data_IF_328528887220
#
_entry.id   IF_328528887220
#
_cell.length_a   1.000
_cell.length_b   1.000
_cell.length_c   1.000
_cell.angle_alpha   90.00
_cell.angle_beta   90.00
_cell.angle_gamma   90.00
#
_symmetry.space_group_name_H-M   'P 1'
#
loop_
_entity.id
_entity.type
_entity.pdbx_description
1 polymer ?
#
# COMPACT_ATOMS: atom_id res chain seq x y z
N UNK A 1 -12.59 23.95 10.71
CA UNK A 1 -12.39 23.23 11.50
C UNK A 1 -12.92 21.97 11.72
N UNK A 2 -14.54 21.43 12.05
CA UNK A 2 -14.65 20.52 12.40
C UNK A 2 -14.64 19.66 10.89
N UNK A 3 -15.33 20.02 9.76
CA UNK A 3 -14.85 19.36 8.43
C UNK A 3 -13.52 19.13 8.23
N UNK A 4 -12.26 19.74 8.31
CA UNK A 4 -11.04 19.47 8.00
C UNK A 4 -10.81 18.28 9.06
N UNK A 5 -11.21 18.13 10.12
CA UNK A 5 -10.73 16.61 10.73
C UNK A 5 -12.15 15.36 10.16
N UNK A 6 -13.08 16.00 9.91
CA UNK A 6 -13.50 14.58 9.40
C UNK A 6 -12.96 14.46 8.26
N UNK A 7 -12.76 15.39 7.23
CA UNK A 7 -12.02 15.05 5.88
C UNK A 7 -10.79 14.07 5.93
N UNK A 8 -9.84 14.42 6.76
CA UNK A 8 -8.21 13.92 7.52
C UNK A 8 -9.04 12.56 8.01
N UNK A 9 -10.05 12.01 8.80
CA UNK A 9 -11.02 10.88 9.43
C UNK A 9 -11.04 10.08 7.92
N UNK A 10 -11.73 10.56 7.26
CA UNK A 10 -12.89 9.58 5.93
C UNK A 10 -11.67 9.36 5.29
N UNK A 11 -10.00 10.51 5.07
CA UNK A 11 -9.45 10.30 4.17
C UNK A 11 -8.37 8.72 4.69
N UNK A 12 -8.04 8.85 6.21
CA UNK A 12 -7.34 7.47 6.81
C UNK A 12 -8.50 6.21 6.78
N UNK A 13 -9.81 6.75 6.85
CA UNK A 13 -10.60 5.37 6.90
C UNK A 13 -10.08 4.51 5.21
N UNK A 14 -10.37 5.44 4.17
CA UNK A 14 -10.17 5.41 2.86
C UNK A 14 -8.77 4.71 2.49
N UNK A 15 -7.99 4.98 3.28
CA UNK A 15 -6.50 3.90 2.38
C UNK A 15 -6.61 3.26 3.75
N UNK A 16 -7.06 2.78 4.99
CA UNK A 16 -7.43 1.67 5.30
C UNK A 16 -7.98 0.26 4.56
N UNK A 17 -9.17 1.09 3.65
CA UNK A 17 -9.76 0.13 2.75
C UNK A 17 -8.99 -0.52 1.76
N UNK A 18 -8.28 0.55 1.23
CA UNK A 18 -7.16 0.69 -0.12
C UNK A 18 -5.96 -0.73 0.37
N UNK A 19 -5.57 -0.63 1.49
CA UNK A 19 -4.35 -1.37 2.05
C UNK A 19 -4.75 -2.54 2.38
N UNK A 20 -6.12 -2.73 3.47
CA UNK A 20 -6.82 -3.67 3.25
C UNK A 20 -7.00 -4.44 1.85
N UNK A 21 -7.55 -4.36 0.82
CA UNK A 21 -7.59 -4.70 -0.58
C UNK A 21 -6.31 -5.39 -1.07
N UNK A 22 -5.35 -4.25 -1.13
CA UNK A 22 -3.61 -4.81 -1.80
C UNK A 22 -3.71 -5.64 -0.77
N UNK A 23 -3.71 -6.21 0.73
CA UNK A 23 -3.49 -7.12 1.84
C UNK A 23 -4.15 -8.46 1.06
N UNK A 24 -5.14 -8.76 0.35
CA UNK A 24 -5.71 -9.53 0.07
C UNK A 24 -5.36 -10.25 -1.13
N UNK A 25 -5.39 -8.96 -2.31
CA UNK A 25 -4.26 -9.16 -3.43
C UNK A 25 -2.92 -9.95 -3.39
N UNK A 26 -2.25 -9.46 -2.14
CA UNK A 26 -0.84 -10.08 -1.82
C UNK A 26 -1.28 -11.55 -1.32
N UNK A 27 -2.13 -12.22 -0.60
CA UNK A 27 -2.53 -12.89 -0.36
C UNK A 27 -2.39 -14.10 -1.08
N UNK A 28 -3.99 -13.45 -1.97
CA UNK A 28 -4.35 -14.69 -3.65
C UNK A 28 -2.61 -14.40 -3.91
N UNK A 29 -1.94 -14.20 -4.08
CA UNK A 29 -0.35 -14.00 -5.06
C UNK A 29 0.13 -14.64 -4.42
N UNK A 30 0.49 -15.01 -3.28
CA UNK A 30 1.20 -15.66 -2.57
C UNK A 30 0.72 -16.92 -2.75
N UNK A 31 -0.52 -17.47 -2.92
CA UNK A 31 -1.15 -18.87 -3.05
C UNK A 31 -1.00 -19.25 -4.55
N UNK A 32 -1.11 -18.57 -5.48
CA UNK A 32 -1.14 -18.26 -6.84
C UNK A 32 0.55 -19.13 -7.04
N UNK A 33 1.73 -18.40 -6.55
CA UNK A 33 2.67 -18.63 -7.03
C UNK A 33 3.51 -20.22 -5.81
N UNK A 34 2.23 -20.30 -4.79
CA UNK A 34 2.73 -21.64 -3.91
C UNK A 34 2.00 -22.56 -5.08
N UNK A 35 1.53 -22.67 -5.70
CA UNK A 35 0.58 -23.61 -6.30
C UNK A 35 1.60 -24.51 -7.72
N UNK A 36 1.28 -25.96 -7.60
CA UNK A 36 2.38 -26.79 -8.41
C UNK A 36 1.84 -26.19 -10.00
N UNK A 37 0.93 -25.41 -10.53
CA UNK A 37 0.36 -24.69 -11.87
C UNK A 37 0.22 -23.37 -11.70
N UNK A 38 0.93 -22.36 -11.61
CA UNK A 38 0.38 -20.92 -12.09
C UNK A 38 0.03 -20.83 -13.32
N UNK A 39 -1.00 -20.12 -13.02
CA UNK A 39 -2.18 -19.24 -13.82
C UNK A 39 -1.92 -18.25 -14.16
N UNK A 40 -1.23 -17.73 -15.20
CA UNK A 40 -0.42 -16.72 -15.75
C UNK A 40 -1.28 -15.43 -16.08
N UNK A 41 -2.64 -15.50 -16.47
CA UNK A 41 -3.75 -14.75 -16.59
C UNK A 41 -4.40 -14.09 -15.62
N UNK A 42 -4.83 -15.25 -14.66
CA UNK A 42 -4.76 -14.32 -13.15
C UNK A 42 -4.04 -13.76 -12.22
N UNK A 43 -2.83 -13.78 -12.59
CA UNK A 43 -1.79 -12.77 -12.51
C UNK A 43 -1.52 -11.48 -12.83
N UNK A 44 -1.60 -11.73 -14.41
CA UNK A 44 -1.87 -9.72 -14.88
C UNK A 44 -2.34 -8.99 -14.38
N UNK A 45 -4.03 -9.40 -15.00
CA UNK A 45 -5.32 -9.02 -14.25
C UNK A 45 -5.01 -8.64 -12.54
N UNK A 46 -4.50 -9.32 -12.04
CA UNK A 46 -4.29 -8.84 -10.11
C UNK A 46 -3.35 -7.82 -10.05
N UNK A 47 -2.61 -7.92 -11.39
CA UNK A 47 -1.13 -7.11 -10.79
C UNK A 47 -1.48 -5.29 -11.67
N UNK A 48 -2.21 -5.46 -12.26
CA UNK A 48 -2.52 -4.12 -12.89
C UNK A 48 -2.99 -3.34 -11.51
N UNK A 49 -4.65 -4.68 -11.53
CA UNK A 49 -5.96 -3.74 -10.42
C UNK A 49 -4.94 -3.26 -8.70
N UNK A 50 -3.62 -4.31 -8.61
CA UNK A 50 -2.76 -4.19 -7.66
C UNK A 50 -2.06 -2.38 -8.15
N UNK A 51 -1.73 -2.18 -8.98
CA UNK A 51 -0.85 -0.91 -9.40
C UNK A 51 -1.80 0.16 -9.15
N UNK A 52 -3.06 0.05 -9.73
CA UNK A 52 -3.97 1.42 -9.33
C UNK A 52 -4.73 1.65 -7.94
N UNK A 53 -4.68 0.39 -7.38
CA UNK A 53 -4.74 0.53 -5.64
C UNK A 53 -3.58 0.88 -4.62
N UNK A 54 -2.41 0.80 -5.27
CA UNK A 54 -1.19 1.32 -4.69
C UNK A 54 -1.00 2.97 -5.10
N UNK A 55 -1.17 3.38 -6.40
CA UNK A 55 -1.64 4.95 -6.83
C UNK A 55 -2.38 5.25 -5.97
N UNK A 56 -3.47 4.39 -5.82
CA UNK A 56 -4.74 5.32 -4.71
C UNK A 56 -4.13 5.90 -3.54
N UNK A 57 -3.25 4.41 -2.62
CA UNK A 57 -3.18 5.14 -1.29
C UNK A 57 -1.54 6.08 -1.37
N UNK A 58 -0.66 6.42 -2.63
CA UNK A 58 0.11 7.35 -2.78
C UNK A 58 -0.75 8.58 -2.95
N UNK A 59 -1.68 8.60 -3.82
CA UNK A 59 -2.51 9.85 -4.17
C UNK A 59 -3.36 10.25 -2.84
N UNK A 60 -3.89 9.11 -1.84
CA UNK A 60 -4.78 9.76 -0.60
C UNK A 60 -3.33 10.14 0.71
N UNK A 61 -2.30 9.39 0.67
CA UNK A 61 -1.09 9.84 1.44
C UNK A 61 -0.77 11.91 1.08
N UNK A 62 -0.31 11.91 -0.31
CA UNK A 62 -0.05 13.37 -0.89
C UNK A 62 -1.43 14.41 -0.14
N UNK A 63 -2.43 14.06 -0.18
CA UNK A 63 -3.75 14.57 -0.07
C UNK A 63 -3.98 15.10 1.29
N UNK A 64 -3.45 13.78 1.88
CA UNK A 64 -3.69 13.85 3.52
C UNK A 64 -2.71 14.68 3.94
N UNK A 65 -1.47 14.33 3.66
CA UNK A 65 -0.20 15.11 4.12
C UNK A 65 -0.57 16.75 3.85
N UNK A 66 -0.94 17.64 2.71
CA UNK A 66 -1.42 18.95 2.60
C UNK A 66 -2.43 19.37 3.45
N UNK A 67 -3.36 18.21 3.86
CA UNK A 67 -4.90 18.71 4.77
C UNK A 67 -4.11 18.69 6.41
N UNK A 68 -3.34 17.72 6.49
CA UNK A 68 -3.03 17.96 7.77
C UNK A 68 -1.73 19.03 8.36
N UNK A 69 -1.30 19.35 7.14
CA UNK A 69 -0.09 20.31 7.23
C UNK A 69 -0.53 21.81 7.91
N UNK A 70 -2.02 21.69 7.22
CA UNK A 70 -2.94 22.67 7.51
C UNK A 70 -3.53 23.11 8.71
N UNK A 71 -4.03 22.01 9.28
CA UNK A 71 -4.94 21.43 10.58
C UNK A 71 -3.81 21.19 11.70
N UNK A 72 -2.79 21.39 11.48
CA UNK A 72 -1.88 21.32 12.79
C UNK A 72 -1.28 22.88 12.82
N UNK A 73 -1.25 23.51 11.59
CA UNK A 73 -1.69 25.55 12.01
C UNK A 73 -2.52 25.99 12.69
N UNK A 74 -3.70 25.79 12.16
CA UNK A 74 -4.89 26.19 12.89
C UNK A 74 -5.18 25.19 14.01
N UNK A 75 -4.59 24.31 14.19
CA UNK A 75 -4.94 23.81 16.05
C UNK A 75 -4.36 24.63 16.83
N UNK A 76 -3.07 25.38 16.50
CA UNK A 76 -2.03 26.06 17.18
C UNK A 76 -3.10 26.88 18.14
N UNK A 77 -2.55 26.64 19.79
CA UNK A 77 -3.44 27.81 20.70
C UNK A 77 -5.23 27.07 20.93
N UNK A 78 -6.05 25.91 20.16
CA UNK A 78 -6.82 25.24 20.55
C UNK A 78 -6.96 23.81 20.20
N UNK A 79 -5.53 23.35 20.65
CA UNK A 79 -5.91 22.03 20.51
C UNK A 79 -6.85 21.05 21.57
N UNK A 80 -7.10 21.61 22.80
CA UNK A 80 -7.73 20.91 23.92
C UNK A 80 -9.25 20.69 23.84
N UNK A 81 -9.91 21.88 22.79
CA UNK A 81 -11.28 21.66 22.15
C UNK A 81 -11.30 20.57 21.34
N UNK A 82 -10.28 19.96 20.80
CA UNK A 82 -10.51 18.90 19.78
C UNK A 82 -9.66 17.25 19.91
N UNK A 83 -9.35 17.54 21.43
CA UNK A 83 -8.58 16.72 21.73
C UNK A 83 -8.75 15.39 21.48
N UNK A 84 -10.51 14.86 21.39
CA UNK A 84 -10.64 13.50 21.61
C UNK A 84 -11.01 13.22 19.45
N UNK A 85 -11.10 14.00 18.72
CA UNK A 85 -10.89 14.05 17.23
C UNK A 85 -9.22 13.69 16.57
N UNK A 86 -8.38 14.33 17.62
CA UNK A 86 -6.85 14.23 17.31
C UNK A 86 -6.52 12.61 17.77
N UNK A 87 -7.29 12.60 18.98
CA UNK A 87 -6.51 10.80 19.72
C UNK A 87 -7.56 10.33 17.92
N UNK A 88 -8.46 10.02 17.99
CA UNK A 88 -9.28 9.40 17.06
C UNK A 88 -8.26 9.28 16.07
N UNK A 89 -7.60 10.59 15.49
CA UNK A 89 -6.73 10.61 14.20
C UNK A 89 -5.65 10.12 13.98
N UNK A 90 -4.81 9.99 15.58
CA UNK A 90 -3.91 9.07 15.86
C UNK A 90 -4.46 7.86 15.78
N UNK A 91 -5.20 7.45 16.33
CA UNK A 91 -5.16 5.78 16.38
C UNK A 91 -5.75 5.62 14.93
N UNK A 92 -6.23 5.80 14.19
CA UNK A 92 -6.47 6.03 12.45
C UNK A 92 -4.80 5.73 11.89
N UNK A 93 -4.36 6.78 12.17
CA UNK A 93 -2.84 6.67 11.80
C UNK A 93 -1.85 5.52 11.87
N UNK A 94 -1.93 5.01 13.36
CA UNK A 94 -1.21 4.34 13.13
C UNK A 94 -1.62 2.49 13.12
N UNK A 95 -2.94 2.43 13.14
CA UNK A 95 -3.39 1.28 11.96
C UNK A 95 -2.92 1.25 10.73
N UNK A 96 -3.03 3.08 10.06
CA UNK A 96 -2.57 2.79 8.71
C UNK A 96 -1.28 2.35 8.77
N UNK A 97 -0.16 2.72 9.43
CA UNK A 97 1.24 2.76 9.73
C UNK A 97 1.41 1.25 9.11
N UNK A 98 0.71 0.59 10.34
CA UNK A 98 0.80 -1.42 10.87
C UNK A 98 0.11 -1.56 9.81
N UNK A 99 -0.95 -1.75 9.15
CA UNK A 99 -1.05 -1.97 7.81
C UNK A 99 0.11 -2.07 6.42
N UNK A 100 0.23 -0.69 6.32
CA UNK A 100 0.99 -0.68 5.43
C UNK A 100 2.57 -1.29 5.54
N UNK A 101 2.99 -1.77 6.83
CA UNK A 101 4.36 -2.18 7.17
C UNK A 101 3.66 -3.93 6.82
N UNK A 102 2.50 -4.26 6.90
CA UNK A 102 2.66 -5.75 6.82
C UNK A 102 2.14 -5.84 5.00
N UNK A 103 1.80 -5.12 4.51
CA UNK A 103 1.53 -4.98 3.12
C UNK A 103 2.48 -5.35 2.56
N UNK A 104 3.65 -3.87 2.96
CA UNK A 104 5.03 -4.18 2.12
C UNK A 104 5.65 -4.90 2.26
N UNK A 105 5.67 -6.00 3.45
CA UNK A 105 6.46 -7.53 4.10
C UNK A 105 6.17 -8.36 3.33
N UNK A 106 4.66 -8.09 2.48
CA UNK A 106 3.81 -9.35 1.74
C UNK A 106 4.28 -9.23 0.49
N UNK A 107 4.41 -7.88 -0.05
CA UNK A 107 4.62 -7.38 -0.99
C UNK A 107 6.52 -8.39 -1.45
N UNK A 108 7.25 -7.92 -0.65
CA UNK A 108 8.89 -8.37 -0.49
C UNK A 108 8.54 -9.81 -0.34
N UNK A 109 7.73 -10.62 -0.08
CA UNK A 109 8.05 -12.34 -0.17
C UNK A 109 7.55 -12.50 -1.51
N UNK A 110 5.80 -11.89 -1.70
CA UNK A 110 5.31 -12.18 -3.37
C UNK A 110 6.39 -11.75 -4.07
N UNK A 111 7.18 -10.74 -4.35
CA UNK A 111 8.45 -10.11 -5.23
C UNK A 111 8.86 -11.54 -5.23
N UNK A 112 9.98 -12.41 -4.55
CA UNK A 112 10.62 -13.18 -3.98
C UNK A 112 10.10 -15.04 -4.82
N UNK A 113 8.45 -14.87 -4.24
CA UNK A 113 8.08 -16.04 -5.28
C UNK A 113 8.04 -15.93 -6.63
N UNK A 114 7.46 -14.51 -6.81
CA UNK A 114 7.59 -14.29 -8.53
C UNK A 114 8.86 -14.41 -9.20
N UNK A 115 9.63 -13.98 -8.71
CA UNK A 115 11.18 -14.06 -9.18
C UNK A 115 11.93 -15.81 -9.30
N UNK A 116 11.73 -16.41 -8.37
CA UNK A 116 11.86 -17.43 -8.37
C UNK A 116 11.19 -18.48 -9.43
N UNK A 117 9.91 -18.23 -9.48
CA UNK A 117 8.81 -18.97 -10.35
C UNK A 117 9.61 -18.17 -12.06
N UNK A 118 9.87 -17.40 -12.20
CA UNK A 118 10.69 -16.68 -13.68
C UNK A 118 11.71 -17.45 -14.02
N UNK A 119 12.38 -17.42 -12.69
CA UNK A 119 14.11 -17.93 -12.90
C UNK A 119 14.04 -19.38 -13.35
N UNK A 120 12.76 -20.33 -12.52
CA UNK A 120 12.51 -21.12 -13.07
C UNK A 120 12.13 -22.05 -14.49
N UNK A 121 11.12 -20.86 -14.83
CA UNK A 121 11.08 -20.85 -16.35
C UNK A 121 11.62 -20.59 -17.38
N UNK A 122 12.70 -19.57 -17.01
CA UNK A 122 13.51 -19.25 -18.32
C UNK A 122 14.47 -20.27 -18.17
N UNK A 123 15.07 -21.47 -17.06
CA UNK A 123 15.90 -22.45 -17.47
C UNK A 123 15.33 -23.39 -18.37
N UNK A 124 14.09 -23.60 -18.09
CA UNK A 124 12.75 -24.46 -18.36
C UNK A 124 11.89 -24.42 -19.94
N UNK A 125 12.24 -23.57 -20.86
CA UNK A 125 12.37 -23.37 -22.51
C UNK A 125 11.92 -21.89 -22.49
N UNK A 126 12.31 -21.39 -23.58
CA UNK A 126 12.57 -20.21 -24.31
C UNK A 126 11.03 -19.71 -24.91
N UNK A 127 10.26 -20.60 -24.80
CA UNK A 127 8.65 -20.07 -25.68
C UNK A 127 7.28 -19.96 -25.04
N UNK A 128 7.84 -19.36 -23.54
CA UNK A 128 6.95 -18.84 -22.80
C UNK A 128 6.59 -17.27 -22.28
N UNK A 129 7.21 -16.49 -22.96
CA UNK A 129 7.25 -14.76 -23.19
C UNK A 129 6.32 -13.92 -23.23
N UNK A 130 5.03 -14.40 -23.84
CA UNK A 130 4.35 -13.89 -24.37
C UNK A 130 2.90 -13.62 -23.86
N UNK A 131 2.77 -13.77 -22.32
CA UNK A 131 1.73 -14.42 -21.53
C UNK A 131 1.88 -13.96 -20.00
N UNK A 132 2.87 -13.08 -19.51
CA UNK A 132 3.67 -12.17 -18.28
C UNK A 132 4.08 -11.07 -18.47
N UNK A 133 3.95 -10.42 -19.25
CA UNK A 133 4.73 -9.25 -19.75
C UNK A 133 4.67 -8.43 -18.63
N UNK A 134 3.47 -8.12 -18.22
CA UNK A 134 2.86 -6.82 -17.34
C UNK A 134 3.30 -7.21 -15.88
N UNK A 135 2.95 -8.56 -15.50
CA UNK A 135 3.48 -8.92 -14.29
C UNK A 135 5.04 -9.03 -13.98
N UNK A 136 5.67 -9.68 -15.23
CA UNK A 136 7.22 -9.06 -15.07
C UNK A 136 7.89 -8.06 -15.17
N UNK A 137 7.54 -7.08 -15.75
CA UNK A 137 7.52 -5.00 -16.09
C UNK A 137 7.35 -4.58 -14.07
N UNK A 138 6.51 -5.47 -13.58
CA UNK A 138 5.54 -4.77 -12.35
C UNK A 138 6.82 -5.09 -11.20
N UNK A 139 7.17 -6.43 -11.32
CA UNK A 139 8.48 -6.99 -10.11
C UNK A 139 9.72 -6.39 -10.58
N UNK A 140 10.41 -6.13 -11.94
CA UNK A 140 11.28 -5.63 -12.37
C UNK A 140 10.91 -3.87 -11.91
N UNK A 141 10.50 -3.42 -11.84
CA UNK A 141 10.28 -1.95 -11.54
C UNK A 141 9.79 -1.90 -9.85
N UNK A 142 9.73 -3.02 -8.89
CA UNK A 142 9.39 -2.88 -8.07
C UNK A 142 10.62 -2.69 -7.28
N UNK A 143 11.83 -2.55 -7.81
CA UNK A 143 13.16 -1.88 -6.90
C UNK A 143 13.57 -0.52 -6.62
N UNK A 144 12.13 0.08 -7.38
CA UNK A 144 12.14 1.30 -6.48
C UNK A 144 10.83 2.25 -5.67
N UNK A 145 9.83 1.26 -5.53
CA UNK A 145 9.20 1.80 -4.82
C UNK A 145 8.92 1.68 -3.61
N UNK A 146 9.84 2.01 -2.66
CA UNK A 146 10.26 2.27 -1.27
C UNK A 146 9.40 3.31 -0.81
N UNK A 147 8.06 2.73 -0.50
CA UNK A 147 7.21 3.62 0.39
C UNK A 147 8.10 4.00 1.62
N UNK A 148 8.16 5.07 1.62
CA UNK A 148 8.92 5.88 2.94
C UNK A 148 7.93 6.11 3.72
N UNK A 149 7.53 5.78 5.16
CA UNK A 149 6.64 5.55 5.72
C UNK A 149 6.38 7.00 6.34
N UNK A 150 5.56 7.71 5.99
CA UNK A 150 5.66 9.34 6.60
C UNK A 150 6.09 9.36 8.21
N UNK A 151 7.39 10.35 7.98
CA UNK A 151 7.78 10.36 9.38
C UNK A 151 6.79 11.04 10.11
N UNK A 152 5.80 10.81 10.61
CA UNK A 152 4.86 11.49 11.58
C UNK A 152 5.82 11.43 12.90
N UNK A 153 6.16 13.19 12.83
CA UNK A 153 7.31 13.48 13.77
C UNK A 153 7.10 13.09 14.82
N UNK A 154 7.86 11.92 15.39
CA UNK A 154 8.03 11.64 16.71
C UNK A 154 8.30 12.75 18.03
N UNK A 155 7.19 13.72 18.48
CA UNK A 155 7.13 14.78 19.30
C UNK A 155 6.74 13.96 20.51
N UNK A 156 7.97 13.12 20.84
CA UNK A 156 8.57 12.66 22.10
C UNK A 156 8.48 14.02 23.07
N UNK A 157 7.12 14.17 23.47
CA UNK A 157 7.57 15.02 25.11
C UNK A 157 8.30 14.52 26.05
#
# INVERSE_FOLDING_TARGET
>A
MENQLTILSESLDKKLEVLQKIREYNKRQEEIFSAEKVDMSLFDDAVEEKQRLIDEVVRLDEGFEILYEKLAKELEGNRQRYAAQIRELQAKVAKVTELSVSVQAQEARNKKLVENYFARERAGIGQRRKNAKSAFDYYKSMSGAGYVPPQMYDNKQ
#
